data_IF_088781057315
#
_entry.id   IF_088781057315
#
_cell.length_a   1.000
_cell.length_b   1.000
_cell.length_c   1.000
_cell.angle_alpha   90.00
_cell.angle_beta   90.00
_cell.angle_gamma   90.00
#
_symmetry.space_group_name_H-M   'P 1'
#
loop_
_entity.id
_entity.type
_entity.pdbx_description
1 polymer ?
#
# COMPACT_ATOMS: atom_id res chain seq x y z
N UNK A 1 2.34 9.99 -2.66
CA UNK A 1 1.10 9.50 -1.45
C UNK A 1 0.31 9.79 -2.83
N UNK A 2 -0.83 8.54 -2.96
CA UNK A 2 -2.09 8.92 -3.52
C UNK A 2 -3.22 8.51 -2.79
N UNK A 3 -4.21 8.56 -3.70
CA UNK A 3 -5.83 8.45 -3.25
C UNK A 3 -6.00 7.08 -2.57
N UNK A 4 -6.97 6.85 -2.76
CA UNK A 4 -7.73 4.95 -2.94
C UNK A 4 -7.88 4.90 -4.36
N UNK A 5 -6.89 5.14 -5.65
CA UNK A 5 -7.13 4.72 -7.14
C UNK A 5 -5.85 3.93 -7.58
N UNK A 6 -6.61 2.58 -8.26
CA UNK A 6 -5.08 1.54 -8.28
C UNK A 6 -4.33 2.07 -9.57
N UNK A 7 -4.44 2.92 -10.53
CA UNK A 7 -3.84 3.88 -11.67
C UNK A 7 -2.76 4.21 -10.86
N UNK A 8 -3.23 5.07 -9.89
CA UNK A 8 -2.08 6.26 -9.21
C UNK A 8 -0.75 5.84 -8.55
N UNK A 9 -1.98 4.59 -7.80
CA UNK A 9 -0.81 3.60 -6.90
C UNK A 9 -0.09 3.16 -8.05
N UNK A 10 -0.42 2.46 -8.81
CA UNK A 10 0.67 1.56 -10.32
C UNK A 10 1.61 2.58 -10.70
N UNK A 11 1.29 3.85 -10.92
CA UNK A 11 1.99 4.74 -11.99
C UNK A 11 3.08 5.12 -10.85
N UNK A 12 3.05 5.44 -9.55
CA UNK A 12 3.89 6.25 -9.17
C UNK A 12 4.88 5.21 -8.35
N UNK A 13 4.31 3.85 -8.15
CA UNK A 13 5.16 2.55 -7.47
C UNK A 13 6.28 2.75 -8.73
N UNK A 14 6.11 2.44 -10.40
CA UNK A 14 6.63 1.90 -11.23
C UNK A 14 7.83 2.90 -11.16
N UNK A 15 7.14 4.53 -11.02
CA UNK A 15 8.33 5.35 -11.79
C UNK A 15 9.04 5.64 -10.22
N UNK A 16 8.76 5.48 -8.92
CA UNK A 16 9.66 5.03 -7.68
C UNK A 16 10.76 3.92 -7.98
N UNK A 17 10.18 2.99 -8.81
CA UNK A 17 11.04 1.74 -9.12
C UNK A 17 12.21 2.05 -10.16
N UNK A 18 11.53 2.44 -11.36
CA UNK A 18 12.42 2.95 -12.37
C UNK A 18 13.49 4.14 -12.40
N UNK A 19 13.65 4.94 -11.10
CA UNK A 19 14.05 5.84 -10.86
C UNK A 19 14.90 5.40 -10.06
N UNK A 20 15.22 3.50 -9.75
CA UNK A 20 16.01 2.97 -8.87
C UNK A 20 16.06 2.98 -7.67
N UNK A 21 14.72 2.97 -6.83
CA UNK A 21 14.67 2.87 -5.45
C UNK A 21 14.81 1.39 -5.04
N UNK A 22 15.64 1.05 -4.13
CA UNK A 22 15.84 -0.37 -3.98
C UNK A 22 14.57 -1.30 -2.53
N UNK A 23 14.00 0.03 -2.23
CA UNK A 23 12.61 -0.20 -1.46
C UNK A 23 11.49 0.50 -1.96
N UNK A 24 10.05 0.53 -1.35
CA UNK A 24 9.20 1.74 -1.54
C UNK A 24 8.30 1.78 -0.23
N UNK A 25 8.20 2.77 0.78
CA UNK A 25 7.72 3.03 1.87
C UNK A 25 6.03 3.61 1.26
N UNK A 26 5.12 2.96 1.93
CA UNK A 26 3.38 3.20 1.34
C UNK A 26 2.85 4.26 2.48
N UNK A 27 3.36 5.20 2.48
CA UNK A 27 2.61 5.97 3.72
C UNK A 27 0.94 6.21 3.33
N UNK A 28 0.38 5.20 4.43
CA UNK A 28 -0.68 4.99 4.58
C UNK A 28 -1.20 5.49 6.05
N UNK A 29 -0.59 6.33 7.09
CA UNK A 29 -0.24 7.03 8.25
C UNK A 29 -0.62 8.37 8.00
N UNK A 30 -0.33 9.32 7.07
CA UNK A 30 -0.63 10.61 7.38
C UNK A 30 -1.73 11.56 7.17
N UNK A 31 -2.05 11.79 8.46
CA UNK A 31 -3.11 12.70 8.42
C UNK A 31 -3.44 13.79 7.65
N UNK A 32 -2.84 14.54 7.25
CA UNK A 32 -2.67 15.63 6.68
C UNK A 32 -3.29 15.48 4.58
N UNK A 33 -3.78 13.72 4.96
CA UNK A 33 -4.28 13.64 3.43
C UNK A 33 -5.30 13.53 3.54
N UNK A 34 -5.83 14.53 3.44
CA UNK A 34 -7.35 14.48 3.23
C UNK A 34 -8.65 13.68 2.97
N UNK A 35 -8.76 13.72 4.71
CA UNK A 35 -10.04 12.38 5.05
C UNK A 35 -11.11 12.57 3.93
N UNK A 36 -11.69 13.49 3.74
CA UNK A 36 -12.26 13.63 2.88
C UNK A 36 -11.98 13.11 1.03
N UNK A 37 -11.08 12.80 1.13
CA UNK A 37 -10.47 12.69 -0.35
C UNK A 37 -10.46 10.97 -0.38
N UNK A 38 -10.18 10.24 0.60
CA UNK A 38 -9.72 8.84 0.64
C UNK A 38 -8.35 8.50 0.46
N UNK A 39 -7.46 9.39 1.17
CA UNK A 39 -6.15 9.04 1.13
C UNK A 39 -5.46 8.71 2.90
N UNK A 40 -4.23 8.44 2.58
CA UNK A 40 -3.32 8.41 3.64
C UNK A 40 -3.98 7.69 4.98
N UNK A 41 -4.10 8.57 6.29
CA UNK A 41 -4.75 7.88 7.33
C UNK A 41 -6.25 7.35 7.47
N UNK A 42 -6.86 7.63 6.27
CA UNK A 42 -8.11 6.90 6.34
C UNK A 42 -8.30 5.78 5.17
N UNK A 43 -7.28 5.77 4.68
CA UNK A 43 -6.75 3.99 4.00
C UNK A 43 -6.27 3.69 5.12
N UNK A 44 -5.24 3.70 5.59
CA UNK A 44 -4.48 3.05 7.01
C UNK A 44 -5.40 2.68 7.98
N UNK A 45 -6.78 3.12 8.07
CA UNK A 45 -7.49 2.34 9.33
C UNK A 45 -8.27 1.24 8.68
N UNK A 46 -8.64 0.97 7.34
CA UNK A 46 -9.83 0.21 6.88
C UNK A 46 -8.79 -1.10 5.93
N UNK A 47 -8.85 -2.24 6.91
CA UNK A 47 -8.27 -3.49 6.49
C UNK A 47 -8.17 -3.76 5.10
N UNK A 48 -9.39 -3.94 4.08
CA UNK A 48 -9.51 -4.13 3.04
C UNK A 48 -9.39 -3.04 1.92
N UNK A 49 -8.96 -1.77 2.32
CA UNK A 49 -8.34 -0.95 1.90
C UNK A 49 -6.68 -1.18 1.26
N UNK A 50 -6.19 -0.95 2.87
CA UNK A 50 -4.84 -1.85 2.90
C UNK A 50 -4.44 -2.84 1.82
N UNK A 51 -5.07 -4.11 2.10
CA UNK A 51 -5.00 -5.04 1.42
C UNK A 51 -4.53 -4.72 0.14
N UNK A 52 -5.95 -3.76 -0.22
CA UNK A 52 -6.13 -3.94 -1.68
C UNK A 52 -4.97 -3.02 -2.64
N UNK A 53 -4.33 -1.86 -1.63
CA UNK A 53 -3.27 -0.61 -2.21
C UNK A 53 -2.07 -1.73 -2.15
N UNK A 54 -1.88 -3.08 -1.30
CA UNK A 54 -0.52 -3.86 -1.65
C UNK A 54 -1.05 -4.61 -2.68
N UNK A 55 -1.75 -5.47 -2.67
CA UNK A 55 -2.00 -6.11 -4.05
C UNK A 55 -1.77 -4.80 -5.62
N UNK A 56 -2.08 -3.63 -5.62
CA UNK A 56 -1.61 -3.45 -6.94
C UNK A 56 -0.66 -2.53 -7.05
N UNK A 57 0.09 -2.34 -5.66
CA UNK A 57 1.74 -1.99 -5.63
C UNK A 57 2.42 -3.14 -5.86
N UNK A 58 1.97 -4.03 -5.10
CA UNK A 58 2.87 -5.55 -5.68
C UNK A 58 2.86 -6.38 -6.93
N UNK A 59 2.09 -6.07 -7.76
CA UNK A 59 1.17 -6.07 -9.37
C UNK A 59 1.94 -4.88 -10.10
N UNK A 60 2.88 -3.92 -9.66
CA UNK A 60 3.27 -2.33 -10.05
C UNK A 60 4.66 -2.94 -10.12
N UNK A 61 4.96 -3.28 -9.14
CA UNK A 61 6.79 -3.47 -9.14
C UNK A 61 7.08 -4.54 -8.64
N UNK A 62 8.42 -5.20 -8.69
CA UNK A 62 9.30 -6.02 -8.30
C UNK A 62 10.30 -5.92 -7.46
N UNK A 63 10.76 -5.16 -6.61
CA UNK A 63 11.64 -4.33 -5.10
C UNK A 63 10.65 -4.23 -4.33
N UNK A 64 10.98 -4.81 -2.99
CA UNK A 64 10.19 -5.06 -1.74
C UNK A 64 9.47 -3.48 -1.53
N UNK A 65 8.20 -4.01 -1.02
CA UNK A 65 7.81 -2.12 -0.20
C UNK A 65 7.29 -2.89 0.85
N UNK A 66 7.35 -1.50 2.01
CA UNK A 66 6.72 -1.84 3.33
C UNK A 66 5.82 -0.58 3.25
N UNK A 67 4.45 -1.02 4.05
CA UNK A 67 3.42 -0.04 3.98
C UNK A 67 3.80 -0.13 5.34
N UNK A 68 3.61 1.70 5.72
CA UNK A 68 3.81 1.89 7.06
C UNK A 68 2.10 2.68 7.40
N UNK A 69 1.92 1.75 8.39
CA UNK A 69 0.36 2.21 9.15
C UNK A 69 0.58 2.77 10.27
N UNK A 70 -0.74 3.53 10.38
CA UNK A 70 -1.39 4.56 11.64
C UNK A 70 -1.38 3.46 12.61
N UNK A 71 -0.68 3.85 13.79
CA UNK A 71 -1.16 3.43 15.44
C UNK A 71 -2.53 3.97 15.62
N UNK A 72 -2.98 4.84 15.27
CA UNK A 72 -4.66 5.46 15.26
C UNK A 72 -5.64 4.52 14.84
N UNK A 73 -5.42 3.14 15.06
CA UNK A 73 -6.73 1.88 14.87
C UNK A 73 -6.78 0.97 16.07
N UNK A 74 -8.57 0.24 16.46
CA UNK A 74 -8.22 0.06 17.17
C UNK A 74 -7.36 -1.29 17.11
N UNK A 75 -7.35 -1.74 16.26
CA UNK A 75 -6.75 -3.19 15.80
C UNK A 75 -5.73 -2.76 14.75
N UNK A 76 -4.43 -2.67 15.47
CA UNK A 76 -3.09 -2.57 14.54
C UNK A 76 -3.19 -4.53 14.17
N UNK A 77 -3.34 -5.20 14.37
CA UNK A 77 -2.92 -6.48 13.82
C UNK A 77 -3.81 -7.04 12.95
N UNK A 78 -5.01 -6.61 12.51
CA UNK A 78 -6.50 -6.67 11.61
C UNK A 78 -5.56 -6.11 10.21
N UNK A 79 -5.01 -4.86 10.76
CA UNK A 79 -4.28 -4.40 9.44
C UNK A 79 -2.92 -4.61 8.93
N UNK A 80 -2.02 -4.95 9.52
CA UNK A 80 -0.75 -5.74 9.37
C UNK A 80 -1.55 -6.70 8.84
N UNK A 81 -1.76 -7.80 9.11
CA UNK A 81 -2.54 -9.12 8.45
C UNK A 81 -2.88 -8.52 7.03
N UNK A 82 -3.34 -7.61 6.69
CA UNK A 82 -4.27 -7.29 5.41
C UNK A 82 -3.45 -7.10 4.92
N UNK A 83 -2.00 -5.87 5.32
CA UNK A 83 -1.00 -5.39 4.42
C UNK A 83 -0.49 -6.92 3.71
N UNK A 84 -0.26 -8.03 4.48
CA UNK A 84 0.93 -8.88 4.01
C UNK A 84 0.07 -10.18 3.51
N UNK A 85 -1.16 -10.55 3.42
CA UNK A 85 -1.88 -11.01 2.75
C UNK A 85 -2.34 -10.34 0.83
N UNK A 86 -2.15 -9.10 1.05
CA UNK A 86 -2.17 -8.42 -0.28
C UNK A 86 -0.68 -8.35 -1.05
N UNK A 87 0.55 -8.27 -0.12
CA UNK A 87 2.17 -8.78 -0.44
C UNK A 87 1.88 -10.74 -1.27
N UNK A 88 1.40 -11.11 -0.23
CA UNK A 88 1.40 -12.76 -0.69
C UNK A 88 0.60 -13.04 -2.24
N UNK A 89 -1.01 -12.48 -2.48
CA UNK A 89 -1.50 -12.84 -3.03
C UNK A 89 -0.95 -12.72 -4.58
N UNK A 90 0.17 -11.77 -4.75
CA UNK A 90 0.58 -12.03 -6.37
C UNK A 90 1.73 -12.88 -7.02
N UNK A 91 2.25 -13.40 -5.34
CA UNK A 91 3.61 -13.96 -5.60
C UNK A 91 3.47 -15.59 -5.77
N UNK A 92 2.13 -15.73 -5.51
CA UNK A 92 1.89 -17.48 -5.77
C UNK A 92 1.59 -17.74 -7.59
N UNK A 93 1.37 -16.25 -8.40
CA UNK A 93 1.44 -16.51 -9.71
C UNK A 93 2.45 -15.59 -10.90
N UNK A 94 3.64 -15.57 -10.03
CA UNK A 94 5.18 -15.11 -10.31
C UNK A 94 6.38 -15.88 -10.47
N UNK A 95 6.10 -16.99 -9.44
CA UNK A 95 7.31 -17.91 -9.18
C UNK A 95 7.37 -19.14 -9.83
N UNK A 96 7.04 -19.55 -10.99
CA UNK A 96 6.27 -20.67 -11.65
C UNK A 96 7.03 -19.93 -13.34
#
# INVERSE_FOLDING_TARGET
>A
MCAFDEQDWTNLAKLAEEAGADALELNLSCPQGMGERGMGLACGQDPDIVENICIWVRKAVKIPFFPKLTPNVTDIVSIAKAAHRGEENVSSSQLT
#
